data_IF_509563790544
#
_entry.id   IF_509563790544
#
_cell.length_a   1.000
_cell.length_b   1.000
_cell.length_c   1.000
_cell.angle_alpha   90.00
_cell.angle_beta   90.00
_cell.angle_gamma   90.00
#
_symmetry.space_group_name_H-M   'P 1'
#
loop_
_entity.id
_entity.type
_entity.pdbx_description
1 polymer ?
#
# COMPACT_ATOMS: atom_id res chain seq x y z
N UNK A 1 -6.83 -19.24 12.09
CA UNK A 1 -6.35 -17.78 12.21
C UNK A 1 -7.41 -16.77 12.34
N UNK A 2 -7.45 -15.67 12.69
CA UNK A 2 -8.57 -14.43 12.16
C UNK A 2 -8.22 -13.79 11.19
N UNK A 3 -8.95 -13.04 9.98
CA UNK A 3 -8.82 -12.75 8.87
C UNK A 3 -8.99 -11.37 9.23
N UNK A 4 -7.71 -10.55 8.32
CA UNK A 4 -7.91 -9.17 7.86
C UNK A 4 -7.51 -8.40 6.67
N UNK A 5 -8.43 -7.47 6.48
CA UNK A 5 -8.17 -6.78 5.19
C UNK A 5 -6.98 -5.56 5.48
N UNK A 6 -6.61 -5.73 4.36
CA UNK A 6 -4.87 -4.73 4.49
C UNK A 6 -5.46 -3.32 3.14
N UNK A 7 -5.78 -1.94 3.87
CA UNK A 7 -5.61 -0.81 3.31
C UNK A 7 -4.12 -0.45 3.18
N UNK A 8 -3.64 -0.15 1.83
CA UNK A 8 -2.38 0.18 1.50
C UNK A 8 -2.85 1.86 0.90
N UNK A 9 -2.55 2.74 1.50
CA UNK A 9 -2.86 4.23 0.65
C UNK A 9 -1.79 4.95 -0.29
N UNK A 10 -1.95 4.95 -1.42
CA UNK A 10 -1.08 5.72 -2.09
C UNK A 10 -1.51 7.46 -1.72
N UNK A 11 -1.22 7.95 -1.71
CA UNK A 11 -1.40 9.90 -1.36
C UNK A 11 -1.14 10.17 -2.72
N UNK A 12 -0.88 9.99 -4.21
CA UNK A 12 -0.18 10.42 -4.76
C UNK A 12 -1.20 10.95 -6.21
N UNK A 13 -1.31 11.19 -6.98
CA UNK A 13 -1.38 11.61 -8.27
C UNK A 13 -0.98 12.72 -9.01
N UNK A 14 -0.81 12.31 -10.73
CA UNK A 14 -0.05 13.20 -11.66
C UNK A 14 -0.42 14.66 -11.87
N UNK A 15 -1.72 14.63 -11.16
CA UNK A 15 -2.55 16.12 -11.47
C UNK A 15 -3.86 15.87 -10.62
N UNK A 16 -3.87 16.84 -9.44
CA UNK A 16 -5.36 17.07 -8.67
C UNK A 16 -6.20 17.53 -9.54
N UNK A 17 -7.27 16.63 -9.96
CA UNK A 17 -9.03 16.70 -10.33
C UNK A 17 -9.88 17.66 -9.49
N UNK A 18 -10.14 18.94 -9.99
CA UNK A 18 -11.27 19.90 -9.04
C UNK A 18 -12.33 19.05 -8.83
N UNK A 19 -12.58 17.95 -9.18
CA UNK A 19 -13.83 17.40 -8.20
C UNK A 19 -13.39 16.53 -7.52
N UNK A 20 -12.20 15.98 -7.24
CA UNK A 20 -11.48 14.82 -6.28
C UNK A 20 -11.42 15.19 -4.82
N UNK A 21 -12.52 14.95 -4.18
CA UNK A 21 -12.10 14.93 -2.84
C UNK A 21 -11.28 13.82 -2.03
N UNK A 22 -10.88 13.38 -2.50
CA UNK A 22 -9.99 12.20 -1.98
C UNK A 22 -8.66 12.54 -1.45
N UNK A 23 -7.87 12.57 -0.86
CA UNK A 23 -6.66 12.45 0.33
C UNK A 23 -5.42 12.50 -1.16
N UNK A 24 -4.68 13.10 -1.76
CA UNK A 24 -4.03 13.17 -2.61
C UNK A 24 -3.07 13.87 -3.05
N UNK A 25 -1.92 14.13 -3.23
CA UNK A 25 -0.79 15.04 -3.31
C UNK A 25 -0.06 15.27 -4.89
N UNK A 26 0.00 16.04 -5.71
CA UNK A 26 1.02 16.09 -6.84
C UNK A 26 2.50 16.17 -6.05
N UNK A 27 3.33 15.49 -6.18
CA UNK A 27 4.91 15.15 -5.81
C UNK A 27 5.75 14.75 -6.36
N UNK A 28 6.95 15.40 -6.43
CA UNK A 28 8.02 15.07 -7.48
C UNK A 28 8.49 13.25 -6.68
N UNK A 29 9.52 12.75 -7.70
CA UNK A 29 9.62 11.37 -7.44
C UNK A 29 10.13 11.37 -6.34
N UNK A 30 11.26 12.08 -6.33
CA UNK A 30 12.40 12.15 -4.80
C UNK A 30 11.21 11.46 -3.38
N UNK A 31 9.84 12.08 -3.22
CA UNK A 31 9.18 12.08 -2.21
C UNK A 31 8.09 11.22 -2.30
N UNK A 32 7.73 10.48 -3.58
CA UNK A 32 7.43 9.49 -3.96
C UNK A 32 7.99 7.89 -3.10
N UNK A 33 9.63 8.66 -3.27
CA UNK A 33 10.50 7.07 -3.23
C UNK A 33 10.42 6.96 -1.66
N UNK A 34 10.58 7.97 -1.06
CA UNK A 34 10.32 8.50 0.79
C UNK A 34 9.62 8.12 1.16
N UNK A 35 8.31 8.33 0.53
CA UNK A 35 6.85 7.68 0.89
C UNK A 35 6.81 5.75 1.08
N UNK A 36 7.46 5.48 0.10
CA UNK A 36 7.52 3.90 -0.22
C UNK A 36 8.78 3.25 0.79
N UNK A 37 9.95 4.02 0.74
CA UNK A 37 10.77 3.25 2.34
C UNK A 37 10.13 3.40 3.40
N UNK A 38 9.22 4.93 4.40
CA UNK A 38 8.87 5.06 5.01
C UNK A 38 7.31 3.88 4.94
N UNK A 39 6.79 3.37 4.20
CA UNK A 39 5.56 2.81 4.08
C UNK A 39 6.29 1.63 4.59
N UNK A 40 7.07 1.09 3.86
CA UNK A 40 8.21 -0.56 3.78
C UNK A 40 8.01 -0.28 5.38
N UNK A 41 8.61 0.25 6.04
CA UNK A 41 9.03 0.19 7.57
C UNK A 41 7.69 0.35 8.03
N UNK A 42 6.98 0.99 8.37
CA UNK A 42 5.22 0.90 8.92
C UNK A 42 4.61 -0.54 8.59
N UNK A 43 4.73 -1.06 6.96
CA UNK A 43 4.31 -2.51 7.11
C UNK A 43 4.51 -3.47 8.28
N UNK A 44 6.55 -3.76 8.35
CA UNK A 44 7.24 -4.16 9.11
C UNK A 44 6.79 -4.23 10.45
N UNK A 45 6.73 -2.64 10.81
CA UNK A 45 6.05 -2.54 12.19
C UNK A 45 4.68 -2.85 12.96
N UNK A 46 4.21 -2.70 12.04
CA UNK A 46 2.48 -2.84 11.99
C UNK A 46 2.41 -4.63 12.50
N UNK A 47 3.03 -5.53 11.55
CA UNK A 47 2.44 -6.09 11.09
C UNK A 47 2.71 -7.48 12.99
N UNK A 48 4.10 -6.94 13.32
CA UNK A 48 3.64 -7.80 14.77
C UNK A 48 2.35 -7.49 15.38
N UNK A 49 1.62 -6.70 15.35
CA UNK A 49 0.19 -6.74 16.00
C UNK A 49 -0.77 -7.99 15.48
N UNK A 50 -0.25 -8.34 14.38
CA UNK A 50 -1.33 -9.11 13.52
C UNK A 50 -0.46 -10.20 13.40
N UNK A 51 0.15 -11.40 14.02
CA UNK A 51 1.04 -12.13 14.12
C UNK A 51 -0.32 -13.55 14.21
N UNK A 52 -1.28 -13.28 14.88
CA UNK A 52 -2.30 -14.45 14.56
C UNK A 52 -3.42 -14.04 13.18
N UNK A 53 -3.47 -12.94 12.57
CA UNK A 53 -4.23 -13.02 11.47
C UNK A 53 -3.55 -13.61 10.56
N UNK A 54 -4.28 -13.95 9.23
CA UNK A 54 -4.43 -14.11 7.53
C UNK A 54 -5.00 -12.79 7.16
N UNK A 55 -4.01 -12.56 6.18
CA UNK A 55 -4.47 -11.45 5.14
C UNK A 55 -5.39 -12.13 4.08
N UNK A 56 -7.08 -12.13 3.86
CA UNK A 56 -7.74 -12.50 2.26
C UNK A 56 -8.05 -11.41 2.15
N UNK A 57 -7.75 -10.54 2.03
CA UNK A 57 -7.86 -9.26 0.96
C UNK A 57 -6.76 -7.75 1.11
N UNK A 58 -6.39 -7.39 0.32
CA UNK A 58 -5.73 -6.38 -0.08
C UNK A 58 -5.93 -5.43 -1.00
N UNK A 59 -6.43 -4.36 -0.78
CA UNK A 59 -6.50 -3.05 -1.60
C UNK A 59 -5.87 -1.66 -1.96
N UNK A 60 -5.28 -1.63 -2.55
CA UNK A 60 -4.23 -0.75 -3.24
C UNK A 60 -4.95 0.31 -3.79
N UNK A 61 -4.75 1.61 -2.52
CA UNK A 61 -6.33 3.05 -3.30
C UNK A 61 -5.51 4.52 -2.86
N UNK A 62 -6.68 5.57 -3.09
CA UNK A 62 -6.37 6.36 -3.12
C UNK A 62 -6.41 7.70 -3.88
N UNK A 63 -4.62 8.01 -3.79
CA UNK A 63 -4.49 9.28 -5.82
C UNK A 63 -4.86 8.15 -6.33
N UNK A 64 -3.58 7.84 -7.18
CA UNK A 64 -3.95 7.36 -8.33
C UNK A 64 -2.75 5.70 -8.07
N UNK A 65 -2.33 5.01 -7.91
CA UNK A 65 -1.39 4.46 -7.31
C UNK A 65 -0.13 3.86 -8.82
N UNK A 66 -1.05 3.99 -9.51
CA UNK A 66 0.16 3.42 -11.11
C UNK A 66 0.87 4.71 -11.08
N UNK A 67 0.52 6.21 -10.26
CA UNK A 67 1.22 7.48 -10.66
C UNK A 67 2.98 6.89 -9.90
N UNK A 68 3.09 5.25 -9.02
CA UNK A 68 4.03 5.74 -8.34
C UNK A 68 5.45 5.17 -9.27
N UNK A 69 6.94 5.41 -9.35
CA UNK A 69 7.64 4.50 -10.23
C UNK A 69 7.88 2.94 -10.54
N UNK A 70 8.19 2.41 -11.52
CA UNK A 70 7.83 1.01 -11.85
C UNK A 70 8.49 0.14 -10.59
N UNK A 71 7.85 -1.02 -10.09
CA UNK A 71 8.95 -1.88 -9.21
C UNK A 71 7.92 -1.05 -7.90
N UNK A 72 8.00 0.13 -7.43
CA UNK A 72 6.85 0.47 -6.40
C UNK A 72 6.57 -0.26 -5.25
N UNK A 73 4.87 -0.90 -6.74
CA UNK A 73 3.86 -1.57 -5.99
C UNK A 73 4.38 -3.12 -5.94
N UNK A 74 5.51 -3.64 -6.53
CA UNK A 74 6.29 -4.91 -6.25
C UNK A 74 7.49 -4.41 -4.87
N UNK A 75 7.86 -3.67 -4.60
CA UNK A 75 8.83 -3.55 -3.05
C UNK A 75 7.65 -3.31 -1.95
N UNK A 76 6.33 -2.91 -2.20
CA UNK A 76 5.25 -2.43 -1.05
C UNK A 76 5.01 -4.15 -1.00
N UNK A 77 4.49 -4.82 -1.92
CA UNK A 77 3.70 -6.29 -1.54
C UNK A 77 4.81 -7.16 -1.31
N UNK A 78 6.22 -7.17 -1.86
CA UNK A 78 7.38 -8.18 -1.31
C UNK A 78 7.12 -7.72 -0.12
N UNK A 79 6.90 -6.53 0.68
CA UNK A 79 7.12 -5.89 2.47
C UNK A 79 5.92 -7.03 2.64
N UNK A 80 4.42 -6.95 2.15
CA UNK A 80 3.34 -7.14 3.14
C UNK A 80 3.75 -8.49 3.00
N UNK A 81 3.97 -9.35 2.11
CA UNK A 81 4.39 -11.03 1.79
C UNK A 81 5.37 -11.45 2.95
N UNK A 82 6.03 -10.79 3.17
CA UNK A 82 7.23 -11.03 4.07
C UNK A 82 7.15 -10.83 5.62
N UNK A 83 6.29 -9.94 5.62
CA UNK A 83 5.53 -9.16 7.55
C UNK A 83 4.45 -9.77 7.83
N UNK A 84 3.32 -10.41 6.63
CA UNK A 84 2.10 -10.92 6.83
C UNK A 84 1.90 -12.42 6.21
N UNK A 85 0.78 -13.05 6.55
CA UNK A 85 0.38 -14.32 6.37
C UNK A 85 -0.59 -14.12 5.72
N UNK A 86 -0.19 -14.09 4.03
CA UNK A 86 -1.28 -14.25 3.04
C UNK A 86 -1.51 -15.05 2.58
N UNK A 87 -3.06 -15.48 2.57
CA UNK A 87 -3.55 -16.42 2.23
C UNK A 87 -3.20 -16.77 0.87
N UNK A 88 -2.64 -17.79 0.21
CA UNK A 88 -3.17 -17.52 -1.30
C UNK A 88 -4.33 -17.16 -2.73
N UNK A 89 -5.97 -17.94 -1.43
CA UNK A 89 -6.40 -16.76 -2.22
C UNK A 89 -7.21 -15.92 -2.25
N UNK A 90 -5.74 -14.99 -1.34
CA UNK A 90 -6.32 -13.60 -1.39
C UNK A 90 -6.95 -12.72 -2.53
N UNK A 91 -7.84 -12.10 -2.56
CA UNK A 91 -8.56 -10.49 -3.31
C UNK A 91 -7.31 -9.66 -2.84
N UNK A 92 -6.72 -9.27 -4.17
CA UNK A 92 -5.76 -8.47 -4.46
C UNK A 92 -6.02 -7.06 -5.50
N UNK A 93 -6.57 -6.17 -5.06
CA UNK A 93 -7.16 -4.68 -6.28
C UNK A 93 -5.78 -3.62 -6.13
N UNK A 94 -6.26 -3.13 -6.90
CA UNK A 94 -5.12 -1.52 -6.97
C UNK A 94 -6.09 -0.94 -8.11
#
# INVERSE_FOLDING_TARGET
MKKIGLYIHIPFCEKKCDYCNFVSFCKPIEIKLQYIDCLIKEISMQSVKFEDYEVDTIFIGGGTPSCLPAGAINKIMNAVYRNFKVLTSAEITI
#
